data_IF_100542231900
#
_entry.id   IF_100542231900
#
_cell.length_a   1.000
_cell.length_b   1.000
_cell.length_c   1.000
_cell.angle_alpha   90.00
_cell.angle_beta   90.00
_cell.angle_gamma   90.00
#
_symmetry.space_group_name_H-M   'P 1'
#
loop_
_entity.id
_entity.type
_entity.pdbx_description
1 polymer ?
#
# COMPACT_ATOMS: atom_id res chain seq x y z
N UNK A 1 -2.52 29.31 -5.01
CA UNK A 1 -1.22 28.70 -4.45
C UNK A 1 -0.70 27.83 -5.82
N UNK A 2 0.32 28.09 -6.60
CA UNK A 2 0.45 27.30 -8.18
C UNK A 2 0.32 25.72 -7.50
N UNK A 3 -0.24 24.86 -8.14
CA UNK A 3 -0.21 23.10 -8.23
C UNK A 3 0.78 22.71 -9.09
N UNK A 4 2.12 21.91 -8.26
CA UNK A 4 2.94 21.85 -8.87
C UNK A 4 2.80 21.19 -10.66
N UNK A 5 3.28 20.54 -11.53
CA UNK A 5 2.76 20.08 -12.54
C UNK A 5 3.13 18.20 -12.17
N UNK A 6 1.91 17.39 -12.43
CA UNK A 6 2.22 16.23 -12.15
C UNK A 6 3.72 15.37 -12.34
N UNK A 7 4.13 15.89 -13.27
CA UNK A 7 5.81 15.45 -13.83
C UNK A 7 6.48 16.33 -12.41
N UNK A 8 6.45 17.17 -12.03
CA UNK A 8 6.91 17.88 -10.73
C UNK A 8 6.98 17.03 -9.65
N UNK A 9 5.41 16.59 -9.37
CA UNK A 9 4.77 16.12 -8.25
C UNK A 9 5.61 14.49 -8.29
N UNK A 10 5.72 13.58 -9.59
CA UNK A 10 6.18 12.43 -9.73
C UNK A 10 7.95 12.60 -9.51
N UNK A 11 8.64 13.33 -9.70
CA UNK A 11 9.96 13.35 -9.57
C UNK A 11 10.22 13.63 -8.46
N UNK A 12 9.77 14.31 -7.65
CA UNK A 12 9.92 14.52 -6.27
C UNK A 12 9.18 13.76 -5.35
N UNK A 13 8.40 12.82 -5.27
CA UNK A 13 8.16 11.41 -4.94
C UNK A 13 8.56 10.43 -5.07
N UNK A 14 9.18 10.14 -6.04
CA UNK A 14 10.19 9.10 -6.40
C UNK A 14 11.88 9.19 -6.02
N UNK A 15 12.40 10.78 -5.82
CA UNK A 15 13.55 11.02 -5.40
C UNK A 15 14.38 10.31 -4.70
N UNK A 16 13.77 9.39 -3.57
CA UNK A 16 14.32 8.29 -3.00
C UNK A 16 15.16 7.09 -3.60
N UNK A 17 13.97 6.93 -4.97
CA UNK A 17 14.53 5.69 -5.56
C UNK A 17 15.42 5.84 -6.79
N UNK A 18 16.69 4.60 -6.84
CA UNK A 18 17.36 4.82 -7.57
C UNK A 18 17.14 4.59 -9.04
N UNK A 19 15.46 4.10 -9.13
CA UNK A 19 15.19 3.84 -10.47
C UNK A 19 14.18 4.60 -10.89
N UNK A 20 13.62 4.89 -12.01
CA UNK A 20 12.50 5.48 -12.52
C UNK A 20 10.70 4.54 -12.31
N UNK A 21 9.86 4.81 -12.00
CA UNK A 21 8.66 4.61 -11.99
C UNK A 21 8.41 4.27 -12.68
N UNK A 22 7.85 3.21 -12.51
CA UNK A 22 7.12 2.23 -13.25
C UNK A 22 5.62 2.47 -13.69
N UNK A 23 5.41 2.41 -15.40
CA UNK A 23 4.21 2.81 -15.70
C UNK A 23 3.29 1.60 -15.60
N UNK A 24 2.23 1.81 -15.14
CA UNK A 24 1.19 1.10 -15.65
C UNK A 24 0.00 1.54 -15.76
N UNK A 25 -1.00 0.69 -16.17
CA UNK A 25 -2.11 0.81 -16.43
C UNK A 25 -3.44 1.20 -15.66
N UNK A 26 -4.22 2.03 -15.75
CA UNK A 26 -5.87 1.84 -15.20
C UNK A 26 -6.12 0.32 -13.91
N UNK A 27 -6.06 -0.48 -15.21
CA UNK A 27 -6.88 -1.78 -14.45
C UNK A 27 -5.53 -2.77 -13.60
N UNK A 28 -4.87 -2.24 -13.91
CA UNK A 28 -3.85 -2.35 -12.76
C UNK A 28 -3.24 -1.96 -11.62
N UNK A 29 -3.87 0.01 -11.89
CA UNK A 29 -3.56 0.34 -10.67
C UNK A 29 -4.50 0.20 -9.95
N UNK A 30 -6.49 -0.19 -10.31
CA UNK A 30 -7.26 -0.63 -9.40
C UNK A 30 -6.80 -1.56 -8.72
N UNK A 31 -6.48 -3.15 -9.35
CA UNK A 31 -6.00 -4.36 -8.74
C UNK A 31 -5.37 -4.28 -7.71
N UNK A 32 -4.20 -3.20 -7.59
CA UNK A 32 -3.42 -3.03 -6.64
C UNK A 32 -3.98 -2.52 -5.42
N UNK A 33 -5.01 -1.41 -5.74
CA UNK A 33 -5.21 -0.26 -4.52
C UNK A 33 -6.60 -1.57 -4.23
N UNK A 34 -7.40 -1.63 -5.00
CA UNK A 34 -8.86 -2.08 -4.48
C UNK A 34 -8.47 -3.28 -3.61
N UNK A 35 -7.71 -4.46 -4.29
CA UNK A 35 -7.40 -5.26 -3.78
C UNK A 35 -6.68 -6.06 -2.82
N UNK A 36 -5.54 -4.59 -2.57
CA UNK A 36 -4.58 -4.55 -1.30
C UNK A 36 -5.46 -4.28 -0.10
N UNK A 37 -6.32 -3.34 -0.40
CA UNK A 37 -7.65 -2.93 0.87
C UNK A 37 -8.16 -4.43 0.88
N UNK A 38 -8.86 -5.08 0.43
CA UNK A 38 -9.42 -5.99 0.74
C UNK A 38 -8.41 -7.14 1.09
N UNK A 39 -7.04 -7.49 0.76
CA UNK A 39 -6.11 -7.72 1.43
C UNK A 39 -5.71 -7.28 2.96
N UNK A 40 -5.67 -6.17 2.95
CA UNK A 40 -5.38 -5.76 4.22
C UNK A 40 -6.47 -5.96 5.30
N UNK A 41 -8.14 -5.89 5.07
CA UNK A 41 -8.90 -6.15 5.92
C UNK A 41 -8.88 -7.40 6.82
N UNK A 42 -8.59 -8.63 5.38
CA UNK A 42 -8.64 -9.96 5.93
C UNK A 42 -7.50 -10.20 7.13
N UNK A 43 -6.71 -8.87 7.12
CA UNK A 43 -5.88 -9.03 8.26
C UNK A 43 -6.03 -8.20 9.79
N UNK A 44 -7.38 -7.59 9.63
CA UNK A 44 -7.39 -7.08 10.62
C UNK A 44 -7.33 -5.15 10.43
N UNK A 45 -7.31 -4.96 9.39
CA UNK A 45 -6.92 -3.12 9.25
C UNK A 45 -7.66 -2.83 8.38
N UNK A 46 -8.40 -1.59 8.42
CA UNK A 46 -9.58 -0.48 7.47
C UNK A 46 -8.46 0.20 6.94
N UNK A 47 -8.46 0.50 5.79
CA UNK A 47 -7.90 1.78 4.64
C UNK A 47 -8.39 3.36 6.08
N UNK A 48 -7.42 4.22 5.19
CA UNK A 48 -7.44 5.48 5.76
C UNK A 48 -8.74 6.22 5.96
N UNK A 49 -9.05 6.73 7.16
CA UNK A 49 -10.26 7.27 7.02
C UNK A 49 -11.09 8.36 6.31
N UNK A 50 -10.26 8.92 4.45
CA UNK A 50 -10.67 9.50 3.43
C UNK A 50 -10.75 8.38 2.71
N UNK A 51 -10.47 7.39 2.66
CA UNK A 51 -10.06 6.51 1.64
C UNK A 51 -10.86 6.19 0.58
N UNK A 52 -12.65 6.60 1.46
CA UNK A 52 -13.98 6.50 1.12
C UNK A 52 -13.92 7.54 -0.06
N UNK A 53 -13.65 8.61 0.11
CA UNK A 53 -13.70 9.45 -0.49
C UNK A 53 -12.94 10.24 -1.65
N UNK A 54 -11.82 9.25 -1.82
CA UNK A 54 -10.95 9.64 -2.67
C UNK A 54 -10.83 8.55 -3.76
N UNK A 55 -10.74 7.42 -3.22
CA UNK A 55 -11.07 6.10 -4.22
C UNK A 55 -12.15 6.20 -5.22
N UNK A 56 -13.37 6.80 -5.28
CA UNK A 56 -13.77 7.03 -6.34
C UNK A 56 -13.37 7.57 -7.62
N UNK A 57 -12.02 8.68 -7.64
CA UNK A 57 -11.42 8.78 -8.49
C UNK A 57 -10.65 7.80 -9.45
N UNK A 58 -10.54 6.35 -8.81
CA UNK A 58 -9.85 5.29 -8.97
C UNK A 58 -10.63 4.84 -9.59
N UNK A 59 -12.21 4.86 -9.86
CA UNK A 59 -13.16 3.54 -10.04
C UNK A 59 -12.36 2.28 -9.69
N UNK A 60 -13.78 1.55 -10.35
CA UNK A 60 -13.49 0.24 -9.74
C UNK A 60 -12.97 -0.69 -11.01
N UNK A 61 -11.92 -2.14 -10.53
CA UNK A 61 -11.70 -3.01 -11.36
C UNK A 61 -12.82 -3.50 -12.37
N UNK A 62 -12.47 -3.35 -13.88
CA UNK A 62 -13.25 -4.13 -14.76
C UNK A 62 -13.13 -5.28 -14.78
N UNK A 63 -13.86 -5.96 -15.80
CA UNK A 63 -13.82 -7.63 -15.94
C UNK A 63 -12.71 -8.16 -16.37
N UNK A 64 -11.46 -7.29 -17.06
CA UNK A 64 -10.44 -7.81 -18.06
C UNK A 64 -9.21 -7.12 -16.48
N UNK A 65 -9.50 -7.05 -15.50
CA UNK A 65 -8.70 -6.37 -14.96
C UNK A 65 -7.76 -7.59 -14.23
N UNK A 66 -6.08 -7.68 -13.82
CA UNK A 66 -5.29 -8.65 -13.82
C UNK A 66 -5.46 -8.90 -11.99
N UNK A 67 -5.63 -10.27 -12.03
CA UNK A 67 -5.46 -10.75 -10.45
C UNK A 67 -3.81 -10.48 -10.46
N UNK A 68 -3.81 -9.97 -8.87
CA UNK A 68 -2.56 -9.59 -8.14
C UNK A 68 -2.67 -10.10 -6.62
N UNK A 69 -1.44 -10.93 -6.27
CA UNK A 69 -1.39 -11.39 -5.15
C UNK A 69 -0.52 -10.56 -4.10
N UNK A 70 -1.11 -10.00 -3.08
CA UNK A 70 -0.84 -10.07 -1.58
C UNK A 70 0.03 -10.17 -1.16
N UNK A 71 0.98 -9.87 -0.38
CA UNK A 71 1.75 -10.37 0.99
C UNK A 71 3.27 -10.24 -0.01
N UNK A 72 4.27 -11.17 0.81
CA UNK A 72 5.40 -11.42 0.15
C UNK A 72 5.91 -12.77 0.78
N UNK A 73 6.36 -13.69 0.06
CA UNK A 73 6.59 -14.95 -0.23
C UNK A 73 5.43 -15.53 0.55
N UNK A 74 4.13 -15.52 0.54
CA UNK A 74 3.26 -16.22 0.66
C UNK A 74 2.80 -15.85 2.35
N UNK A 75 3.33 -14.70 2.91
CA UNK A 75 3.13 -13.88 4.06
C UNK A 75 2.44 -12.78 4.41
N UNK A 76 1.85 -11.64 5.02
CA UNK A 76 1.54 -10.49 5.68
C UNK A 76 2.90 -9.73 5.58
N UNK A 77 3.60 -8.86 5.07
CA UNK A 77 4.76 -8.32 5.09
C UNK A 77 4.26 -6.66 5.60
N UNK A 78 5.10 -6.22 6.56
CA UNK A 78 4.71 -5.02 6.96
C UNK A 78 5.93 -4.59 7.28
N UNK A 79 6.34 -3.23 6.52
CA UNK A 79 7.49 -2.19 6.61
C UNK A 79 7.02 -0.69 7.24
N UNK A 80 7.54 -0.56 8.32
CA UNK A 80 7.17 0.79 9.09
C UNK A 80 7.43 2.05 8.64
N UNK A 81 6.38 2.79 7.92
CA UNK A 81 6.16 3.96 7.71
C UNK A 81 6.94 5.58 8.97
N UNK A 82 7.11 6.30 8.80
CA UNK A 82 7.69 7.39 10.10
C UNK A 82 6.81 7.81 10.61
N UNK A 83 5.10 7.50 10.23
CA UNK A 83 4.15 7.61 11.27
C UNK A 83 3.64 6.66 11.40
N UNK A 84 3.89 5.57 11.52
CA UNK A 84 3.28 4.47 11.84
C UNK A 84 3.42 4.10 13.56
N UNK A 85 1.97 3.53 14.18
CA UNK A 85 2.21 3.06 14.92
C UNK A 85 2.37 1.49 15.07
N UNK A 86 4.02 1.42 14.94
CA UNK A 86 4.61 -0.12 14.86
C UNK A 86 4.01 -1.43 15.32
N UNK A 87 4.13 -0.94 16.91
CA UNK A 87 3.92 -1.45 17.75
C UNK A 87 2.35 -1.87 17.54
N UNK A 88 1.36 -1.06 17.68
CA UNK A 88 -0.46 -1.29 17.15
C UNK A 88 -0.42 -2.68 16.31
N UNK A 89 0.44 -2.06 14.66
CA UNK A 89 -0.06 -2.93 13.34
C UNK A 89 0.83 -4.34 13.76
N UNK A 90 1.95 -4.61 14.37
CA UNK A 90 2.48 -5.65 14.61
C UNK A 90 1.57 -6.58 15.57
N UNK A 91 0.79 -6.08 16.92
CA UNK A 91 -0.11 -6.45 17.53
C UNK A 91 -1.18 -6.90 16.51
N UNK A 92 -1.92 -6.18 15.76
CA UNK A 92 -3.02 -6.42 14.89
C UNK A 92 -2.71 -7.77 14.26
N UNK A 93 -1.30 -7.99 13.53
CA UNK A 93 -0.71 -9.33 13.00
C UNK A 93 -1.03 -10.22 13.36
N UNK A 94 -0.50 -9.80 15.09
CA UNK A 94 -0.26 -11.53 15.41
C UNK A 94 -1.16 -11.84 15.90
N UNK A 95 -2.55 -11.11 16.21
CA UNK A 95 -3.47 -11.34 16.31
C UNK A 95 -4.16 -11.96 15.58
N UNK A 96 -4.28 -11.68 14.15
CA UNK A 96 -4.68 -12.46 13.12
C UNK A 96 -3.86 -13.49 12.37
N UNK A 97 -2.98 -13.39 12.39
CA UNK A 97 -1.85 -14.26 11.42
C UNK A 97 -1.90 -15.43 12.89
N UNK A 98 -1.39 -14.74 13.73
CA UNK A 98 -0.42 -16.03 14.85
C UNK A 98 0.95 -15.72 14.75
N UNK A 99 2.40 -16.05 15.74
CA UNK A 99 3.27 -16.05 16.09
C UNK A 99 4.08 -17.08 14.60
N UNK A 100 5.01 -16.29 13.86
CA UNK A 100 5.41 -16.66 12.60
C UNK A 100 4.92 -16.96 11.65
N UNK A 101 3.78 -16.30 11.26
CA UNK A 101 2.59 -16.17 9.65
C UNK A 101 2.55 -15.06 9.31
N UNK A 102 3.72 -14.00 9.51
CA UNK A 102 3.64 -12.96 9.02
C UNK A 102 5.40 -12.02 9.43
N UNK A 103 5.81 -11.43 8.50
CA UNK A 103 7.24 -10.40 8.80
C UNK A 103 6.93 -9.19 8.88
N UNK A 104 8.03 -8.63 8.95
CA UNK A 104 8.26 -7.34 9.41
C UNK A 104 9.64 -6.67 9.08
N UNK A 105 9.62 -5.44 8.42
CA UNK A 105 10.90 -4.83 8.55
C UNK A 105 10.86 -3.36 9.59
N UNK A 106 11.50 -3.35 10.39
CA UNK A 106 11.41 -2.24 10.96
C UNK A 106 13.04 -1.31 10.24
N UNK A 107 12.85 -0.34 9.76
CA UNK A 107 13.39 0.92 9.13
C UNK A 107 13.73 1.94 10.77
N UNK A 108 14.96 1.85 11.15
CA UNK A 108 15.59 2.57 12.57
C UNK A 108 16.13 4.17 11.76
N UNK A 109 15.79 4.16 10.77
CA UNK A 109 16.39 5.80 9.74
C UNK A 109 15.62 6.42 9.01
N UNK A 110 15.70 7.73 9.03
CA UNK A 110 15.18 8.28 8.10
C UNK A 110 15.43 8.39 6.84
N UNK A 111 14.54 8.20 6.05
CA UNK A 111 13.54 8.19 4.58
C UNK A 111 14.55 9.02 3.70
#
# INVERSE_FOLDING_TARGET
>A
MGGGSLDAYVRDYYRAFDRPPLRIGLEQAQSIVHGGVAYARTLGFEPAPDFAQVSVHLGGPGPAAPQVGFGRQGKPFYINGPRDDARKIVRTLEHTCGAGNYDYLLGTGPL
#
